data_IF_027957195068
#
_entry.id   IF_027957195068
#
_cell.length_a   1.000
_cell.length_b   1.000
_cell.length_c   1.000
_cell.angle_alpha   90.00
_cell.angle_beta   90.00
_cell.angle_gamma   90.00
#
_symmetry.space_group_name_H-M   'P 1'
#
loop_
_entity.id
_entity.type
_entity.pdbx_description
1 polymer ?
#
# COMPACT_ATOMS: atom_id res chain seq x y z
N UNK A 1 -4.57 13.08 1.78
CA UNK A 1 -4.11 11.40 1.07
C UNK A 1 -3.09 12.01 0.27
N UNK A 2 -1.60 10.85 1.12
CA UNK A 2 -0.47 11.66 0.28
C UNK A 2 0.29 10.06 -0.21
N UNK A 3 0.73 10.71 -1.24
CA UNK A 3 1.74 9.20 -1.88
C UNK A 3 2.33 8.13 -0.94
N UNK A 4 2.27 7.06 -0.54
CA UNK A 4 3.62 6.50 0.33
C UNK A 4 2.69 6.48 2.24
N UNK A 5 1.37 7.29 2.02
CA UNK A 5 0.73 6.77 3.72
C UNK A 5 0.25 5.96 3.38
N UNK A 6 0.33 4.85 4.70
CA UNK A 6 -0.11 3.62 5.28
C UNK A 6 -2.24 3.94 5.62
N UNK A 7 -2.48 3.35 5.34
CA UNK A 7 -4.32 3.30 5.87
C UNK A 7 -4.69 1.57 5.87
N UNK A 8 -5.91 2.01 6.83
CA UNK A 8 -6.75 0.50 6.71
C UNK A 8 -7.73 1.06 5.80
N UNK A 9 -7.77 -0.08 4.54
CA UNK A 9 -8.99 -0.54 3.74
C UNK A 9 -9.62 -2.03 3.83
N UNK A 10 -11.16 -1.38 3.83
CA UNK A 10 -12.24 -2.50 3.42
C UNK A 10 -11.90 -2.79 2.25
N UNK A 11 -11.24 -3.40 1.74
CA UNK A 11 -11.63 -4.71 -0.17
C UNK A 11 -12.97 -5.31 0.40
N UNK A 12 -13.59 -5.23 -0.84
CA UNK A 12 -14.68 -6.37 -1.42
C UNK A 12 -13.93 -7.37 -1.62
N UNK A 13 -14.69 -8.63 -1.43
CA UNK A 13 -14.57 -10.48 -1.80
C UNK A 13 -13.55 -10.93 -0.95
N UNK A 14 -12.81 -10.94 -1.38
CA UNK A 14 -11.43 -12.17 -0.69
C UNK A 14 -10.55 -11.56 0.34
N UNK A 15 -10.77 -9.99 0.30
CA UNK A 15 -10.31 -9.34 1.63
C UNK A 15 -10.99 -8.33 2.80
N UNK A 16 -12.26 -9.09 2.77
CA UNK A 16 -13.48 -8.06 3.16
C UNK A 16 -12.90 -7.89 4.83
N UNK A 17 -11.81 -8.47 5.55
CA UNK A 17 -11.47 -7.97 6.92
C UNK A 17 -10.51 -6.81 6.61
N UNK A 18 -10.28 -5.16 7.26
CA UNK A 18 -9.80 -4.44 7.28
C UNK A 18 -8.65 -4.99 7.65
N UNK A 19 -7.44 -4.36 6.46
CA UNK A 19 -6.32 -4.48 6.52
C UNK A 19 -5.10 -3.36 5.91
N UNK A 20 -3.78 -3.10 6.72
CA UNK A 20 -3.39 -2.38 6.14
C UNK A 20 -3.29 -2.48 4.46
N UNK A 21 -3.06 -1.02 4.23
CA UNK A 21 -2.68 -0.94 2.56
C UNK A 21 -1.78 0.60 2.32
N UNK A 22 -0.93 0.43 1.33
CA UNK A 22 -0.19 2.15 0.81
C UNK A 22 -1.07 2.52 -0.35
N UNK A 23 -1.14 3.98 0.01
CA UNK A 23 -1.49 4.74 -1.24
C UNK A 23 -0.58 5.03 -2.06
N UNK A 24 -0.81 4.91 -3.27
CA UNK A 24 0.30 4.47 -4.63
C UNK A 24 -0.14 5.67 -5.49
N UNK A 25 -1.56 6.60 -5.30
CA UNK A 25 -1.95 7.49 -6.13
C UNK A 25 -1.18 8.24 -6.10
N UNK A 26 -0.62 9.35 -7.27
CA UNK A 26 -0.09 10.54 -7.73
C UNK A 26 -0.94 11.59 -6.66
N UNK A 27 -0.07 12.50 -5.65
CA UNK A 27 -0.78 13.24 -4.56
C UNK A 27 -1.45 15.05 -5.53
N UNK A 28 -0.63 14.10 -6.98
CA UNK A 28 -1.88 15.57 -7.78
C UNK A 28 -3.16 15.24 -7.97
N UNK A 29 -3.72 13.73 -7.79
CA UNK A 29 -4.83 13.21 -8.15
C UNK A 29 -5.56 13.34 -6.57
N UNK A 30 -5.44 14.65 -5.72
CA UNK A 30 -6.01 14.60 -4.23
C UNK A 30 -7.24 14.35 -4.07
N UNK A 31 -7.95 15.27 -5.34
CA UNK A 31 -9.47 15.55 -5.64
C UNK A 31 -10.43 14.33 -5.65
N UNK A 32 -9.45 13.24 -6.36
CA UNK A 32 -10.23 12.00 -6.89
C UNK A 32 -11.08 11.39 -6.02
N UNK A 33 -12.43 11.13 -6.64
CA UNK A 33 -13.32 10.36 -5.72
C UNK A 33 -13.05 8.13 -5.56
N UNK A 34 -11.73 7.92 -6.11
CA UNK A 34 -11.14 7.07 -5.57
C UNK A 34 -9.67 7.15 -5.63
N UNK A 35 -9.27 6.46 -4.67
CA UNK A 35 -7.88 5.82 -4.29
C UNK A 35 -7.24 4.57 -4.93
N UNK A 36 -6.42 4.44 -5.49
CA UNK A 36 -5.19 3.43 -5.80
C UNK A 36 -4.36 3.05 -4.51
N UNK A 37 -4.35 1.87 -3.93
CA UNK A 37 -3.92 1.91 -2.85
C UNK A 37 -3.21 0.05 -3.54
N UNK A 38 -2.47 -0.53 -2.13
CA UNK A 38 -1.69 -1.57 -2.35
C UNK A 38 -1.78 -2.18 -1.27
N UNK A 39 -2.87 -3.24 -1.45
CA UNK A 39 -2.85 -4.75 0.01
C UNK A 39 -1.63 -4.82 0.29
N UNK A 40 -1.29 -4.78 1.97
CA UNK A 40 -0.26 -5.71 2.80
C UNK A 40 -1.29 -6.71 2.97
N UNK A 41 -0.19 -7.77 3.71
CA UNK A 41 -0.31 -9.28 3.79
C UNK A 41 1.01 -9.30 5.02
N UNK A 42 0.95 -9.95 6.29
CA UNK A 42 1.68 -10.62 7.08
C UNK A 42 2.19 -12.02 6.51
N UNK A 43 2.07 -12.62 6.06
CA UNK A 43 2.78 -13.49 4.62
C UNK A 43 4.04 -13.37 4.20
N UNK A 44 5.04 -12.98 5.23
CA UNK A 44 6.58 -12.64 4.48
C UNK A 44 7.19 -13.76 4.13
N UNK A 45 6.60 -14.99 3.73
CA UNK A 45 7.63 -15.63 2.91
C UNK A 45 7.08 -15.63 1.55
N UNK A 46 5.63 -14.43 1.33
CA UNK A 46 5.83 -14.22 -0.03
C UNK A 46 6.27 -13.00 -0.57
N UNK A 47 7.16 -12.74 -0.01
CA UNK A 47 8.32 -11.10 -0.18
C UNK A 47 8.90 -11.30 -1.70
N UNK A 48 9.37 -11.00 -2.15
CA UNK A 48 9.86 -10.60 -3.39
C UNK A 48 10.40 -9.56 -4.51
N UNK A 49 10.91 -9.52 -5.06
CA UNK A 49 11.43 -8.30 -6.10
C UNK A 49 10.33 -7.49 -6.05
N UNK A 50 8.57 -7.78 -6.26
CA UNK A 50 7.70 -6.66 -6.37
C UNK A 50 6.91 -7.17 -5.34
N UNK A 51 6.85 -7.23 -4.58
CA UNK A 51 6.60 -7.54 -3.12
C UNK A 51 7.66 -7.49 -2.20
N UNK A 52 7.92 -5.75 -1.46
CA UNK A 52 8.12 -5.29 -0.71
C UNK A 52 8.26 -5.42 0.84
N UNK A 53 9.25 -6.21 1.39
CA UNK A 53 8.84 -5.99 3.17
C UNK A 53 9.01 -4.49 4.05
N UNK A 54 8.29 -4.88 4.29
CA UNK A 54 8.31 -3.45 5.72
C UNK A 54 8.33 -3.82 7.08
N UNK A 55 9.37 -3.47 7.63
CA UNK A 55 9.47 -3.73 8.91
C UNK A 55 8.50 -2.73 9.84
N UNK A 56 8.03 -3.19 11.00
CA UNK A 56 7.10 -2.48 11.93
C UNK A 56 8.25 -1.25 12.24
N UNK A 57 7.46 -0.04 12.47
CA UNK A 57 8.35 1.10 12.76
C UNK A 57 6.70 2.34 13.19
N UNK A 58 7.59 3.07 14.41
CA UNK A 58 6.73 4.21 14.92
C UNK A 58 5.88 5.39 13.93
N UNK A 59 6.82 5.26 12.77
CA UNK A 59 6.21 5.94 11.75
C UNK A 59 5.29 5.50 10.57
N UNK A 60 5.34 4.66 10.61
CA UNK A 60 4.27 3.07 9.72
C UNK A 60 3.47 2.72 10.30
N UNK A 61 3.17 2.58 11.78
CA UNK A 61 2.18 2.45 12.83
C UNK A 61 1.88 0.65 12.37
N UNK A 62 2.70 -0.47 11.90
CA UNK A 62 2.76 -1.34 11.35
C UNK A 62 2.91 -1.94 13.13
N UNK A 63 2.24 -3.17 13.05
CA UNK A 63 2.16 -4.23 14.44
C UNK A 63 3.09 -5.28 14.22
N UNK A 64 3.33 -6.22 12.71
CA UNK A 64 4.34 -7.24 12.17
C UNK A 64 4.74 -6.66 10.82
N UNK A 65 5.65 -7.64 10.95
CA UNK A 65 6.37 -7.30 9.34
C UNK A 65 5.28 -7.56 8.13
N UNK A 66 5.48 -6.81 7.35
CA UNK A 66 4.38 -6.91 6.51
C UNK A 66 4.25 -6.43 4.80
N UNK A 67 4.23 -7.28 3.84
CA UNK A 67 4.41 -7.17 2.83
C UNK A 67 3.59 -6.71 1.39
N UNK A 68 4.00 -5.54 1.26
CA UNK A 68 2.96 -5.27 0.13
C UNK A 68 2.97 -5.76 -1.20
N UNK A 69 1.63 -6.13 -1.50
CA UNK A 69 1.23 -6.90 -2.68
C UNK A 69 1.07 -5.69 -3.98
N UNK A 70 2.68 -5.19 -4.36
CA UNK A 70 2.18 -4.29 -5.81
C UNK A 70 1.63 -4.69 -6.90
N UNK A 71 1.20 -6.13 -7.31
CA UNK A 71 0.60 -7.05 -8.56
C UNK A 71 -1.22 -6.33 -7.92
N UNK A 72 -1.21 -6.25 -6.66
CA UNK A 72 -2.54 -6.22 -6.33
C UNK A 72 -3.09 -4.87 -6.41
N UNK A 73 -2.59 -3.86 -7.01
CA UNK A 73 -3.30 -2.36 -7.23
C UNK A 73 -4.53 -2.37 -7.17
N UNK A 74 -5.47 -1.78 -6.29
CA UNK A 74 -6.73 -1.35 -6.96
C UNK A 74 -7.52 -0.48 -6.12
N UNK A 75 -8.15 -0.07 -7.13
CA UNK A 75 -9.18 1.45 -6.87
C UNK A 75 -10.20 0.99 -5.98
N UNK A 76 -9.85 1.87 -4.70
CA UNK A 76 -11.02 1.81 -4.07
C UNK A 76 -11.86 3.49 -3.59
N UNK A 77 -13.44 3.51 -3.55
CA UNK A 77 -13.83 4.82 -2.90
C UNK A 77 -13.01 5.35 -1.74
N UNK A 78 -12.75 6.23 -1.76
CA UNK A 78 -12.55 6.95 -0.95
C UNK A 78 -13.14 7.08 0.87
N UNK A 79 -14.41 6.40 0.83
CA UNK A 79 -14.88 6.08 2.04
C UNK A 79 -14.38 5.06 2.58
N UNK A 80 -14.22 4.02 1.93
CA UNK A 80 -14.02 2.43 2.17
C UNK A 80 -12.33 2.42 2.58
N UNK A 81 -11.50 3.82 2.94
CA UNK A 81 -10.04 4.06 3.33
C UNK A 81 -10.81 4.67 4.34
N UNK A 82 -10.14 4.35 5.58
CA UNK A 82 -10.40 4.52 6.83
C UNK A 82 -9.82 6.25 7.88
N UNK A 83 -8.76 5.03 8.31
CA UNK A 83 -7.71 5.68 9.30
C UNK A 83 -6.50 5.68 8.59
N UNK A 84 -5.42 6.93 8.19
CA UNK A 84 -4.04 6.88 8.19
C UNK A 84 -3.53 6.29 9.50
N UNK A 85 -2.24 5.04 9.08
CA UNK A 85 -2.12 4.46 10.57
C UNK A 85 -0.96 4.94 10.47
N UNK A 86 0.22 5.27 9.32
CA UNK A 86 1.13 6.22 9.19
C UNK A 86 2.22 5.99 7.67
N UNK A 87 3.34 6.14 7.59
CA UNK A 87 3.73 6.29 6.16
C UNK A 87 5.10 5.49 6.06
N UNK A 88 5.31 5.27 4.66
CA UNK A 88 6.54 5.11 4.47
C UNK A 88 7.69 6.04 3.88
N UNK A 89 9.18 5.75 4.59
CA UNK A 89 10.27 6.37 4.28
C UNK A 89 10.49 6.25 2.99
N UNK A 90 11.36 7.62 2.38
CA UNK A 90 11.63 7.71 0.79
C UNK A 90 12.45 6.41 0.50
N UNK A 91 13.38 5.97 1.06
CA UNK A 91 13.86 4.85 0.80
C UNK A 91 13.12 3.51 0.30
N UNK A 92 11.79 3.49 1.25
CA UNK A 92 10.68 2.55 1.13
C UNK A 92 9.68 2.76 -0.08
N UNK A 93 9.77 4.43 -0.47
CA UNK A 93 8.93 4.74 -1.55
C UNK A 93 9.48 4.64 -3.15
N UNK A 94 10.73 4.59 -3.20
CA UNK A 94 11.80 3.93 -3.88
C UNK A 94 11.62 2.76 -4.55
N UNK A 95 11.64 1.57 -3.08
CA UNK A 95 11.46 0.17 -3.76
C UNK A 95 10.33 -0.03 -3.92
N UNK A 96 8.97 0.87 -3.55
CA UNK A 96 8.03 0.67 -3.91
C UNK A 96 7.70 0.92 -5.36
N UNK A 97 8.44 1.74 -5.47
CA UNK A 97 8.20 2.59 -6.97
C UNK A 97 8.96 1.35 -8.29
N UNK A 98 10.37 1.04 -7.96
CA UNK A 98 10.90 -0.51 -8.50
C UNK A 98 9.72 -1.02 -8.47
N UNK A 99 9.55 -1.54 -7.73
CA UNK A 99 8.36 -2.98 -7.97
C UNK A 99 7.07 -2.42 -8.70
N UNK A 100 6.66 -1.34 -8.53
CA UNK A 100 5.50 -1.05 -9.70
C UNK A 100 5.83 -0.80 -10.93
N UNK A 101 6.73 -0.23 -10.97
CA UNK A 101 7.40 -0.16 -12.60
C UNK A 101 7.44 -1.66 -13.35
N UNK A 102 7.74 -2.49 -12.28
CA UNK A 102 8.20 -4.06 -12.97
C UNK A 102 6.58 -4.53 -13.22
N UNK A 103 5.57 -4.62 -12.09
CA UNK A 103 4.25 -4.69 -11.74
C UNK A 103 3.56 -4.46 -13.57
N UNK A 104 3.67 -3.11 -13.72
CA UNK A 104 3.15 -2.88 -14.58
C UNK A 104 3.78 -2.63 -16.45
N UNK A 105 4.71 -3.26 -16.27
CA UNK A 105 5.61 -3.27 -17.39
C UNK A 105 6.33 -1.98 -18.09
N UNK A 106 6.65 -0.79 -17.00
CA UNK A 106 6.92 0.25 -16.98
C UNK A 106 8.49 0.83 -16.99
N UNK A 107 9.50 -0.50 -16.50
CA UNK A 107 11.19 -0.34 -16.24
C UNK A 107 11.64 -0.77 -17.74
#
# INVERSE_FOLDING_TARGET
MNRGQLLIAVLSGDFGKPRPAVLVQSSALFDAESLLICPMTSEVETASRFRPLIHPTALNGLQEPSVIMTEKVTAVPRRRCRERIGELTPEQIEDLDTALMFVLGLD
#
